data_IF_425953572894
#
_entry.id   IF_425953572894
#
_cell.length_a   1.000
_cell.length_b   1.000
_cell.length_c   1.000
_cell.angle_alpha   90.00
_cell.angle_beta   90.00
_cell.angle_gamma   90.00
#
_symmetry.space_group_name_H-M   'P 1'
#
loop_
_entity.id
_entity.type
_entity.pdbx_description
1 polymer ?
#
# COMPACT_ATOMS: atom_id res chain seq x y z
N UNK A 1 -22.00 -15.56 -37.02
CA UNK A 1 -21.08 -14.77 -36.91
C UNK A 1 -21.42 -14.02 -35.53
N UNK A 2 -22.00 -12.83 -35.41
CA UNK A 2 -22.00 -12.23 -34.40
C UNK A 2 -22.20 -12.72 -32.96
N UNK A 3 -22.91 -13.79 -32.99
CA UNK A 3 -23.27 -14.60 -31.69
C UNK A 3 -21.85 -15.28 -31.37
N UNK A 4 -21.41 -15.85 -32.58
CA UNK A 4 -19.93 -16.82 -31.66
C UNK A 4 -18.71 -15.50 -31.07
N UNK A 5 -18.81 -14.56 -31.44
CA UNK A 5 -18.18 -13.23 -31.35
C UNK A 5 -18.43 -12.52 -30.09
N UNK A 6 -19.74 -12.93 -29.73
CA UNK A 6 -20.32 -12.28 -28.56
C UNK A 6 -19.88 -13.36 -27.29
N UNK A 7 -19.44 -14.33 -27.86
CA UNK A 7 -19.23 -15.51 -27.24
C UNK A 7 -17.80 -15.82 -26.66
N UNK A 8 -17.27 -15.57 -27.54
CA UNK A 8 -15.25 -15.50 -27.31
C UNK A 8 -15.44 -13.90 -26.71
N UNK A 9 -15.73 -12.85 -26.58
CA UNK A 9 -15.19 -12.02 -26.12
C UNK A 9 -15.71 -11.84 -24.63
N UNK A 10 -17.05 -12.59 -24.19
CA UNK A 10 -17.48 -12.73 -22.91
C UNK A 10 -16.21 -13.79 -22.14
N UNK A 11 -15.97 -14.75 -22.86
CA UNK A 11 -15.18 -15.72 -22.66
C UNK A 11 -13.81 -15.30 -22.21
N UNK A 12 -13.39 -14.36 -23.36
CA UNK A 12 -11.72 -13.66 -22.87
C UNK A 12 -12.12 -12.22 -21.77
N UNK A 13 -13.11 -11.81 -21.44
CA UNK A 13 -13.43 -11.01 -20.28
C UNK A 13 -12.91 -11.59 -19.02
N UNK A 14 -13.36 -12.65 -18.95
CA UNK A 14 -13.12 -13.57 -17.50
C UNK A 14 -11.74 -14.55 -17.49
N UNK A 15 -11.38 -14.98 -18.77
CA UNK A 15 -10.02 -15.79 -19.15
C UNK A 15 -8.85 -14.56 -18.78
N UNK A 16 -8.78 -13.84 -20.02
CA UNK A 16 -7.75 -12.85 -19.70
C UNK A 16 -7.05 -12.30 -18.40
N UNK A 17 -7.87 -12.14 -17.47
CA UNK A 17 -7.84 -11.82 -15.80
C UNK A 17 -7.09 -13.08 -15.40
N UNK A 18 -7.75 -14.05 -15.20
CA UNK A 18 -7.53 -15.28 -14.86
C UNK A 18 -6.33 -15.53 -15.03
N UNK A 19 -5.73 -16.23 -16.34
CA UNK A 19 -4.23 -16.22 -17.26
C UNK A 19 -3.43 -15.01 -16.91
N UNK A 20 -3.47 -13.89 -16.89
CA UNK A 20 -2.50 -12.81 -16.62
C UNK A 20 -2.17 -12.89 -14.96
N UNK A 21 -3.46 -13.01 -13.70
CA UNK A 21 -3.19 -13.84 -12.72
C UNK A 21 -2.09 -14.81 -12.50
N UNK A 22 -2.63 -15.69 -12.90
CA UNK A 22 -1.65 -17.15 -12.69
C UNK A 22 -0.14 -16.67 -13.76
N UNK A 23 -0.11 -15.90 -14.56
CA UNK A 23 1.16 -15.61 -15.35
C UNK A 23 2.30 -15.08 -14.14
N UNK A 24 1.36 -13.63 -13.50
CA UNK A 24 2.26 -13.03 -12.48
C UNK A 24 2.41 -13.85 -11.52
N UNK A 25 1.92 -15.29 -10.91
CA UNK A 25 2.03 -15.64 -10.03
C UNK A 25 3.40 -16.88 -10.31
N UNK A 26 3.31 -17.34 -11.15
CA UNK A 26 4.45 -17.96 -11.75
C UNK A 26 5.96 -17.84 -12.30
N UNK A 27 5.70 -16.01 -12.70
CA UNK A 27 6.81 -15.48 -12.56
C UNK A 27 7.25 -15.06 -11.11
N UNK A 28 6.65 -14.58 -10.70
CA UNK A 28 7.29 -14.24 -9.20
C UNK A 28 7.91 -15.64 -8.36
N UNK A 29 7.46 -16.82 -8.33
CA UNK A 29 7.80 -18.08 -8.26
C UNK A 29 9.46 -18.11 -8.64
N UNK A 30 8.97 -18.30 -10.43
CA UNK A 30 10.43 -18.45 -10.76
C UNK A 30 11.66 -17.42 -10.45
N UNK A 31 11.65 -16.15 -10.28
CA UNK A 31 11.62 -14.88 -9.69
C UNK A 31 12.78 -15.50 -8.70
N UNK A 32 12.02 -16.05 -7.65
CA UNK A 32 12.46 -16.36 -5.92
C UNK A 32 12.82 -17.23 -6.66
N UNK A 33 12.43 -18.64 -7.09
CA UNK A 33 13.07 -20.14 -7.06
C UNK A 33 14.78 -19.69 -7.80
N UNK A 34 15.00 -18.60 -8.79
CA UNK A 34 15.93 -18.53 -9.48
C UNK A 34 17.32 -17.39 -8.27
N UNK A 35 16.43 -16.54 -7.56
CA UNK A 35 17.26 -15.50 -6.77
C UNK A 35 18.09 -16.86 -5.39
N UNK A 36 17.66 -17.93 -5.35
CA UNK A 36 18.10 -18.45 -3.71
C UNK A 36 18.73 -20.07 -4.38
N UNK A 37 18.50 -20.11 -6.15
CA UNK A 37 19.39 -21.36 -6.70
C UNK A 37 18.84 -22.36 -6.64
N UNK A 38 17.70 -22.15 -6.39
CA UNK A 38 16.70 -23.41 -6.11
C UNK A 38 16.42 -24.22 -7.23
N UNK A 39 16.59 -25.81 -7.42
CA UNK A 39 16.42 -26.06 -8.85
C UNK A 39 14.77 -26.90 -8.93
N UNK A 40 13.72 -26.44 -7.49
CA UNK A 40 12.56 -27.41 -8.08
C UNK A 40 11.55 -26.19 -7.87
N UNK A 41 10.89 -25.85 -8.71
CA UNK A 41 9.73 -24.97 -8.90
C UNK A 41 8.94 -24.69 -7.73
N UNK A 42 8.55 -23.53 -6.92
CA UNK A 42 7.78 -23.42 -6.14
C UNK A 42 8.75 -23.35 -4.82
N UNK A 43 9.66 -24.09 -4.11
CA UNK A 43 10.58 -24.58 -3.18
C UNK A 43 11.21 -23.00 -2.71
N UNK A 44 11.45 -22.25 -3.39
CA UNK A 44 12.31 -20.89 -3.32
C UNK A 44 10.93 -19.94 -2.50
N UNK A 45 10.04 -20.19 -3.27
CA UNK A 45 8.89 -19.36 -2.30
C UNK A 45 8.64 -19.63 -1.24
N UNK A 46 8.41 -20.71 -1.27
CA UNK A 46 8.31 -21.74 0.22
C UNK A 46 9.31 -21.26 1.59
N UNK A 47 11.05 -21.36 1.02
CA UNK A 47 12.10 -21.15 1.12
C UNK A 47 11.93 -19.12 2.41
N UNK A 48 11.70 -18.39 0.93
CA UNK A 48 11.29 -16.76 1.41
C UNK A 48 10.27 -16.77 2.15
N UNK A 49 9.19 -17.49 2.52
CA UNK A 49 8.21 -17.39 3.31
C UNK A 49 8.70 -17.91 5.07
N UNK A 50 9.66 -18.81 4.45
CA UNK A 50 9.64 -19.75 6.01
C UNK A 50 10.87 -18.22 6.78
N UNK A 51 11.71 -18.03 5.56
CA UNK A 51 12.89 -17.19 5.93
C UNK A 51 12.42 -15.62 6.26
N UNK A 52 11.48 -15.29 6.17
CA UNK A 52 10.45 -13.62 6.08
C UNK A 52 10.06 -13.89 7.35
N UNK A 53 9.12 -15.32 7.84
CA UNK A 53 8.90 -15.24 8.65
C UNK A 53 9.76 -15.23 9.64
N UNK A 54 11.38 -15.95 9.97
CA UNK A 54 11.82 -16.23 11.02
C UNK A 54 12.50 -14.65 10.78
N UNK A 55 13.15 -14.26 10.17
CA UNK A 55 13.34 -12.77 10.41
C UNK A 55 11.89 -12.14 11.20
N UNK A 56 10.75 -12.49 10.98
CA UNK A 56 9.63 -11.14 11.56
C UNK A 56 9.96 -11.94 13.27
N UNK A 57 9.89 -13.48 13.48
CA UNK A 57 10.18 -14.07 15.00
C UNK A 57 11.34 -13.33 15.35
N UNK A 58 12.13 -13.35 14.90
CA UNK A 58 13.80 -13.06 15.32
C UNK A 58 13.43 -11.54 16.17
N UNK A 59 12.59 -10.81 15.09
CA UNK A 59 12.59 -9.29 15.56
C UNK A 59 11.36 -8.98 16.33
N UNK A 60 10.59 -10.17 16.85
CA UNK A 60 9.16 -9.96 17.79
C UNK A 60 10.77 -10.09 19.02
N UNK A 61 11.68 -10.72 19.47
CA UNK A 61 11.67 -11.05 20.70
C UNK A 61 13.35 -10.04 20.92
N UNK A 62 13.65 -10.14 22.52
CA UNK A 62 15.45 -9.38 22.71
C UNK A 62 16.15 -8.85 21.23
N UNK A 63 16.53 -10.08 21.33
CA UNK A 63 17.57 -10.03 19.90
C UNK A 63 17.18 -9.20 18.96
N UNK A 64 15.91 -9.38 18.27
CA UNK A 64 15.57 -8.60 17.16
C UNK A 64 16.24 -7.08 17.02
N UNK A 65 15.32 -6.58 18.33
CA UNK A 65 15.82 -5.24 18.60
C UNK A 65 17.46 -4.89 18.83
N UNK A 66 18.19 -5.74 19.00
CA UNK A 66 20.09 -5.48 19.13
C UNK A 66 20.06 -5.59 17.43
N UNK A 67 20.11 -7.08 16.62
CA UNK A 67 20.29 -6.70 15.24
C UNK A 67 19.92 -5.80 15.16
N UNK A 68 18.23 -5.30 14.84
CA UNK A 68 18.22 -3.88 13.62
C UNK A 68 18.83 -2.75 14.79
N UNK A 69 19.39 -2.68 15.44
CA UNK A 69 20.21 -1.36 15.88
C UNK A 69 21.37 -1.75 15.36
N UNK A 70 22.08 -3.05 15.48
CA UNK A 70 23.44 -3.18 14.51
C UNK A 70 23.14 -2.61 13.31
N UNK A 71 22.09 -2.94 12.69
CA UNK A 71 22.00 -3.06 11.37
C UNK A 71 21.62 -1.37 10.85
N UNK A 72 20.87 -0.49 12.12
CA UNK A 72 20.77 0.69 11.44
C UNK A 72 21.98 1.58 11.74
N UNK A 73 22.66 0.79 12.74
CA UNK A 73 24.40 1.44 12.57
C UNK A 73 25.36 0.99 11.93
N UNK A 74 24.88 -0.04 11.03
CA UNK A 74 25.60 0.01 9.63
C UNK A 74 24.83 0.84 8.50
N UNK A 75 23.98 1.46 8.79
CA UNK A 75 23.83 2.30 7.30
C UNK A 75 24.05 3.37 7.98
N UNK A 76 23.92 3.61 8.85
CA UNK A 76 24.46 5.19 9.40
C UNK A 76 25.70 5.40 8.87
N UNK A 77 26.52 4.61 8.43
CA UNK A 77 27.73 4.98 7.90
C UNK A 77 27.88 5.32 6.18
N UNK A 78 26.38 5.45 6.17
CA UNK A 78 26.28 5.22 4.43
C UNK A 78 24.81 5.67 4.45
N UNK A 79 24.80 7.46 4.17
CA UNK A 79 23.99 8.02 4.47
C UNK A 79 23.00 7.92 3.20
N UNK A 80 23.40 7.75 2.01
CA UNK A 80 22.36 7.40 1.15
C UNK A 80 21.42 6.27 1.16
N UNK A 81 21.75 5.08 1.22
CA UNK A 81 21.38 4.08 1.90
C UNK A 81 20.39 4.26 3.13
N UNK A 82 20.78 4.59 4.54
CA UNK A 82 19.73 5.13 5.10
C UNK A 82 18.18 6.06 4.38
N UNK A 83 18.35 6.85 3.61
CA UNK A 83 17.41 7.56 3.25
C UNK A 83 16.25 7.25 2.47
N UNK A 84 17.23 5.60 1.47
CA UNK A 84 15.95 4.86 0.76
C UNK A 84 15.48 3.95 1.68
N UNK A 85 16.24 3.06 2.68
CA UNK A 85 15.83 2.23 3.34
C UNK A 85 14.19 3.00 4.05
N UNK A 86 14.92 4.17 4.68
CA UNK A 86 13.98 4.90 5.31
C UNK A 86 12.59 5.14 4.90
N UNK A 87 12.74 5.59 3.43
CA UNK A 87 11.74 5.94 2.42
C UNK A 87 10.85 4.84 2.29
N UNK A 88 11.82 3.31 1.92
CA UNK A 88 11.32 2.03 1.68
C UNK A 88 10.22 1.72 3.09
N UNK A 89 10.79 2.22 3.97
CA UNK A 89 10.29 1.48 5.10
C UNK A 89 8.97 1.76 5.68
N UNK A 90 8.54 3.31 5.48
CA UNK A 90 7.68 4.30 5.71
C UNK A 90 6.60 4.22 4.65
N UNK A 91 6.41 4.15 3.39
CA UNK A 91 5.71 3.21 2.91
C UNK A 91 5.14 2.01 2.91
N UNK A 92 6.25 1.10 3.34
CA UNK A 92 5.22 -0.26 3.54
C UNK A 92 4.44 -0.08 5.13
N UNK A 93 5.33 0.67 5.79
CA UNK A 93 4.44 0.77 7.28
C UNK A 93 3.26 2.10 7.07
N UNK A 94 3.22 2.61 5.95
CA UNK A 94 2.13 3.09 5.46
C UNK A 94 0.97 2.15 4.91
N UNK A 95 1.10 1.52 4.75
CA UNK A 95 0.44 0.42 3.69
C UNK A 95 0.25 -0.62 4.63
N UNK A 96 0.98 -1.16 5.54
CA UNK A 96 1.17 -2.63 6.01
C UNK A 96 1.49 -2.90 7.66
N UNK A 97 1.58 -1.61 8.42
CA UNK A 97 1.50 -1.47 9.50
C UNK A 97 0.49 -1.30 10.43
N UNK A 98 0.32 -1.78 11.91
CA UNK A 98 -0.49 -1.84 12.41
C UNK A 98 -1.44 -0.16 12.95
N UNK A 99 -0.56 0.40 12.57
CA UNK A 99 -0.74 2.42 12.26
C UNK A 99 -0.98 2.59 11.17
N UNK A 100 -2.49 2.01 10.68
CA UNK A 100 -2.34 2.09 9.61
C UNK A 100 -2.61 4.21 8.90
N UNK A 101 -1.84 4.23 8.31
CA UNK A 101 -1.71 5.91 7.83
C UNK A 101 -2.85 6.48 7.11
N UNK A 102 -3.80 5.17 5.98
CA UNK A 102 -4.84 5.32 5.51
C UNK A 102 -6.46 4.47 6.32
N UNK A 103 -5.91 4.43 7.57
CA UNK A 103 -7.05 3.76 8.08
C UNK A 103 -8.42 4.75 8.42
N UNK A 104 -8.23 6.33 8.21
CA UNK A 104 -9.19 6.98 8.67
C UNK A 104 -9.52 7.57 7.63
N UNK A 105 -10.60 6.72 6.86
CA UNK A 105 -11.17 7.67 5.64
C UNK A 105 -11.87 8.82 5.68
N UNK A 106 -11.94 10.01 5.36
CA UNK A 106 -12.63 11.43 5.23
C UNK A 106 -12.74 11.86 4.57
N UNK A 107 -14.67 12.60 3.99
CA UNK A 107 -14.36 13.31 3.13
C UNK A 107 -14.35 15.23 3.61
N UNK A 108 -13.79 15.53 2.52
CA UNK A 108 -13.65 16.98 2.83
C UNK A 108 -14.09 17.90 1.11
N UNK A 109 -14.59 18.86 1.59
CA UNK A 109 -14.77 19.76 0.84
C UNK A 109 -13.47 20.51 0.28
N UNK A 110 -13.50 20.31 -1.20
CA UNK A 110 -11.71 21.26 -1.67
C UNK A 110 -12.42 22.84 -1.59
N UNK A 111 -13.27 23.58 -1.73
CA UNK A 111 -13.71 24.69 -1.75
C UNK A 111 -14.87 24.97 -0.96
N UNK A 112 -15.07 25.97 -0.18
CA UNK A 112 -16.42 26.18 0.50
C UNK A 112 -17.72 26.29 -0.91
N UNK A 113 -18.59 25.28 -0.65
CA UNK A 113 -19.75 24.78 -1.20
C UNK A 113 -19.30 24.09 -2.39
N UNK A 114 -17.97 24.12 -2.92
CA UNK A 114 -17.44 23.24 -4.01
C UNK A 114 -17.63 21.63 -3.77
N UNK A 115 -16.98 20.77 -4.85
CA UNK A 115 -16.71 19.48 -4.65
C UNK A 115 -16.65 18.92 -3.39
N UNK A 116 -16.91 17.64 -3.09
CA UNK A 116 -16.17 16.72 -1.96
C UNK A 116 -15.53 15.84 -2.49
N UNK A 117 -14.16 15.43 -1.88
CA UNK A 117 -13.28 14.80 -2.03
C UNK A 117 -13.08 13.75 -0.92
N UNK A 118 -12.96 12.00 -1.10
CA UNK A 118 -12.61 11.48 -0.46
C UNK A 118 -11.62 11.52 -0.33
N UNK A 119 -10.76 11.07 1.28
CA UNK A 119 -9.28 10.98 1.32
C UNK A 119 -8.81 10.19 2.48
N UNK A 120 -8.12 10.38 3.03
CA UNK A 120 -7.08 9.62 4.46
C UNK A 120 -6.64 10.68 4.81
N UNK A 121 -7.29 10.72 6.61
CA UNK A 121 -5.63 11.34 7.34
C UNK A 121 -4.93 10.57 7.95
N UNK A 122 -3.81 11.26 7.39
CA UNK A 122 -2.19 11.05 7.65
C UNK A 122 -1.78 10.95 8.40
N UNK A 123 -1.92 12.68 9.42
CA UNK A 123 -1.64 13.02 10.50
C UNK A 123 -2.61 13.95 11.08
N UNK A 124 -3.09 13.34 12.45
CA UNK A 124 -4.23 14.38 13.38
C UNK A 124 -3.83 15.51 13.78
N UNK A 125 -2.65 16.09 13.80
CA UNK A 125 -2.41 17.49 13.86
C UNK A 125 -0.58 17.85 13.41
N UNK A 126 -0.37 18.38 12.89
CA UNK A 126 0.56 19.44 12.44
C UNK A 126 1.49 20.73 12.96
N UNK A 127 1.95 20.78 14.41
CA UNK A 127 2.04 21.00 15.10
C UNK A 127 3.69 21.44 14.58
N UNK A 128 4.46 20.44 14.10
CA UNK A 128 5.74 20.06 13.59
C UNK A 128 5.83 21.20 12.25
N UNK A 129 4.38 21.46 11.94
CA UNK A 129 5.09 22.58 10.73
C UNK A 129 4.44 24.09 11.19
N UNK A 130 4.19 24.05 12.48
CA UNK A 130 4.13 24.92 12.59
C UNK A 130 2.08 25.68 12.36
N UNK A 131 1.75 24.48 12.25
CA UNK A 131 -0.21 24.39 12.14
C UNK A 131 -0.64 23.44 12.87
N UNK A 132 -0.87 23.99 13.90
CA UNK A 132 -1.79 23.12 15.06
C UNK A 132 -2.87 23.23 14.93
N UNK A 133 -3.62 22.02 15.12
CA UNK A 133 -5.41 21.79 14.54
C UNK A 133 -5.77 22.06 13.38
N UNK A 134 -4.50 21.50 12.20
CA UNK A 134 -4.58 21.33 11.06
C UNK A 134 -4.35 19.76 10.65
N UNK A 135 -4.94 19.20 9.66
CA UNK A 135 -4.56 17.66 9.66
C UNK A 135 -4.22 17.99 8.16
N UNK A 136 -3.21 16.27 8.01
CA UNK A 136 -3.16 16.07 6.77
C UNK A 136 -3.94 15.04 5.72
N UNK A 137 -4.62 15.49 4.77
CA UNK A 137 -5.10 14.83 4.30
C UNK A 137 -4.67 14.12 2.94
N UNK A 138 -4.50 12.52 2.92
CA UNK A 138 -4.17 12.31 1.79
C UNK A 138 -4.94 11.79 0.76
N UNK A 139 -4.92 12.52 -0.87
CA UNK A 139 -5.66 11.66 -1.78
C UNK A 139 -5.30 11.10 -3.11
N UNK A 140 -5.62 9.84 -2.84
CA UNK A 140 -5.31 8.81 -4.08
C UNK A 140 -5.93 9.68 -5.27
N UNK A 141 -5.14 9.17 -6.63
CA UNK A 141 -5.45 9.45 -7.69
C UNK A 141 -6.06 8.04 -8.54
N UNK A 142 -7.39 8.22 -9.15
CA UNK A 142 -7.51 7.03 -9.76
C UNK A 142 -6.94 6.50 -10.50
N UNK A 143 -6.91 5.03 -10.85
CA UNK A 143 -5.84 4.37 -11.94
C UNK A 143 -4.72 4.67 -11.70
N UNK A 144 -4.27 5.11 -11.00
CA UNK A 144 -2.68 5.33 -10.46
C UNK A 144 -2.17 5.43 -9.03
N UNK A 145 -0.81 5.08 -8.64
CA UNK A 145 -0.28 4.72 -7.60
C UNK A 145 0.13 6.05 -7.60
N UNK A 146 -0.32 7.26 -7.32
CA UNK A 146 -0.36 8.61 -7.22
C UNK A 146 -0.83 9.07 -5.90
N UNK A 147 -0.88 10.48 -5.37
CA UNK A 147 -1.77 11.31 -4.82
C UNK A 147 -1.24 12.38 -4.17
N UNK A 148 -2.42 13.43 -3.97
CA UNK A 148 -1.84 14.26 -3.48
C UNK A 148 -2.07 14.43 -1.61
N UNK A 149 -1.32 15.54 -1.30
CA UNK A 149 -1.41 15.88 0.21
C UNK A 149 -2.16 17.01 0.43
N UNK A 150 -3.44 17.27 1.16
CA UNK A 150 -3.76 18.82 1.43
C UNK A 150 -4.28 18.74 2.80
N UNK A 151 -3.85 20.17 3.34
CA UNK A 151 -3.91 20.35 4.62
C UNK A 151 -5.05 20.91 4.67
N UNK A 152 -5.94 20.76 5.45
CA UNK A 152 -7.34 21.02 6.39
C UNK A 152 -7.44 21.44 7.81
N UNK A 153 -8.12 22.66 8.04
CA UNK A 153 -8.43 22.70 9.32
C UNK A 153 -9.37 21.43 9.70
N UNK A 154 -8.94 20.74 11.40
CA UNK A 154 -9.61 19.59 11.69
C UNK A 154 -11.24 19.57 11.66
N UNK A 155 -11.73 21.04 11.99
CA UNK A 155 -13.36 20.65 11.87
C UNK A 155 -13.81 20.82 10.15
N UNK A 156 -13.03 20.89 9.63
CA UNK A 156 -13.74 20.70 7.47
C UNK A 156 -13.37 19.50 7.16
N UNK A 157 -12.86 18.40 8.02
CA UNK A 157 -12.70 17.23 7.97
C UNK A 157 -13.88 16.25 8.38
N UNK A 158 -14.04 15.61 7.68
CA UNK A 158 -15.95 14.49 8.02
C UNK A 158 -14.95 13.58 7.92
N UNK A 159 -14.89 13.00 9.11
CA UNK A 159 -15.05 11.20 8.95
C UNK A 159 -16.07 10.41 8.17
N UNK A 160 -15.73 9.19 7.90
CA UNK A 160 -16.92 8.37 6.89
C UNK A 160 -16.57 7.31 7.31
N UNK A 161 -17.92 6.77 7.94
CA UNK A 161 -18.16 5.21 8.61
C UNK A 161 -17.82 3.95 7.28
N UNK A 162 -17.32 4.08 6.84
CA UNK A 162 -16.91 2.82 6.18
C UNK A 162 -15.80 2.45 6.79
N UNK A 163 -15.62 0.65 5.98
CA UNK A 163 -13.82 0.59 6.03
C UNK A 163 -13.30 1.00 5.39
N UNK A 164 -11.75 1.63 6.02
CA UNK A 164 -10.83 1.85 4.81
C UNK A 164 -10.58 1.22 3.45
N UNK A 165 -10.91 0.18 3.15
CA UNK A 165 -10.27 -1.04 1.93
C UNK A 165 -11.76 -0.34 1.10
N UNK A 166 -12.69 -0.39 1.44
CA UNK A 166 -14.18 0.14 0.52
C UNK A 166 -13.84 1.10 -0.40
N UNK A 167 -13.35 2.34 1.32
CA UNK A 167 -13.05 3.99 0.92
C UNK A 167 -12.11 3.82 -0.39
N UNK A 168 -10.68 2.68 -0.08
CA UNK A 168 -9.90 2.68 -1.27
C UNK A 168 -10.03 2.09 -2.82
N UNK A 169 -10.58 0.94 -2.46
CA UNK A 169 -11.69 0.34 -3.52
C UNK A 169 -12.41 1.62 -4.40
N UNK A 170 -13.39 2.29 -3.55
CA UNK A 170 -14.33 3.28 -4.40
C UNK A 170 -13.04 4.44 -5.26
N UNK A 171 -12.33 5.10 -4.04
CA UNK A 171 -11.42 6.39 -4.87
C UNK A 171 -10.61 5.69 -6.10
N UNK A 172 -9.67 4.50 -5.56
CA UNK A 172 -8.78 3.96 -6.73
C UNK A 172 -9.40 3.63 -7.86
N UNK A 173 -10.61 3.15 -8.36
CA UNK A 173 -11.47 2.74 -9.20
C UNK A 173 -12.29 4.04 -9.77
N UNK A 174 -12.18 5.28 -9.65
CA UNK A 174 -12.60 6.00 -9.87
C UNK A 174 -14.02 6.54 -9.73
N UNK A 175 -15.00 5.75 -9.03
CA UNK A 175 -15.80 5.89 -8.52
C UNK A 175 -17.16 4.11 -8.71
N UNK A 176 -16.58 3.72 -9.38
CA UNK A 176 -16.78 2.55 -10.23
C UNK A 176 -16.98 1.68 -8.97
N UNK A 177 -15.93 1.20 -8.81
CA UNK A 177 -16.03 0.34 -7.47
C UNK A 177 -17.07 0.66 -5.73
N UNK A 178 -17.52 0.05 -5.54
CA UNK A 178 -18.63 0.70 -4.11
C UNK A 178 -19.95 -0.53 -3.92
N UNK A 179 -20.34 -1.32 -4.55
CA UNK A 179 -21.14 -2.06 -3.95
C UNK A 179 -21.16 -3.00 -2.93
#
# INVERSE_FOLDING_TARGET
MKRLIGYFLKGLLVFVPAAITLLIIFWAIKEFDGLLGIPIPGLGFVAAVAIITLIGFLASNYIGNKLFLFIDKLFTRLPVIKMFYAAIRDLIQAFAGERKSFDKPVVVELTVGGPKAIGFITHDDLGFLSMPGDVAVYFPQSYNFAGSVLIFPAERVSPLNIESSKAMAFVVSGGVSGK
#
